data_IF_203932005653
#
_entry.id   IF_203932005653
#
_cell.length_a   1.000
_cell.length_b   1.000
_cell.length_c   1.000
_cell.angle_alpha   90.00
_cell.angle_beta   90.00
_cell.angle_gamma   90.00
#
_symmetry.space_group_name_H-M   'P 1'
#
loop_
_entity.id
_entity.type
_entity.pdbx_description
1 polymer ?
#
# COMPACT_ATOMS: atom_id res chain seq x y z
N UNK A 1 -7.35 2.37 -12.97
CA UNK A 1 -8.24 3.79 -12.04
C UNK A 1 -6.07 3.66 -11.49
N UNK A 2 -5.93 4.79 -11.42
CA UNK A 2 -4.60 5.83 -11.15
C UNK A 2 -4.68 5.53 -9.08
N UNK A 3 -4.14 4.00 -8.66
CA UNK A 3 -3.78 4.72 -7.38
C UNK A 3 -2.31 5.51 -6.85
N UNK A 4 -2.80 6.64 -6.43
CA UNK A 4 -1.92 7.63 -6.11
C UNK A 4 -1.11 6.87 -4.41
N UNK A 5 -1.97 6.47 -3.77
CA UNK A 5 -2.04 6.41 -2.26
C UNK A 5 -2.43 4.86 -1.91
N UNK A 6 -1.70 4.42 -0.79
CA UNK A 6 -2.01 2.98 -0.05
C UNK A 6 -2.63 3.73 1.18
N UNK A 7 -3.86 3.15 1.97
CA UNK A 7 -4.09 3.10 3.35
C UNK A 7 -3.97 1.91 3.60
N UNK A 8 -4.47 1.62 4.71
CA UNK A 8 -3.94 0.42 5.86
C UNK A 8 -4.97 -1.25 5.12
N UNK A 9 -5.68 -0.53 4.72
CA UNK A 9 -6.55 -1.95 4.17
C UNK A 9 -5.75 -2.53 2.70
N UNK A 10 -5.00 -1.97 1.77
CA UNK A 10 -4.76 -1.83 0.51
C UNK A 10 -3.38 -2.46 0.74
N UNK A 11 -2.37 -2.03 2.29
CA UNK A 11 -1.40 -2.44 2.34
C UNK A 11 -1.59 -4.16 3.41
N UNK A 12 -2.29 -4.46 4.16
CA UNK A 12 -2.83 -5.71 4.78
C UNK A 12 -3.35 -6.21 3.47
N UNK A 13 -4.35 -5.74 2.46
CA UNK A 13 -4.20 -6.39 1.17
C UNK A 13 -3.48 -7.39 0.36
N UNK A 14 -2.38 -6.49 -0.07
CA UNK A 14 -1.13 -6.42 -0.83
C UNK A 14 -0.04 -7.23 -0.03
N UNK A 15 0.04 -7.67 1.22
CA UNK A 15 0.90 -8.13 1.85
C UNK A 15 0.20 -8.84 2.93
N UNK A 16 -1.05 -10.12 3.01
CA UNK A 16 -1.76 -10.93 3.68
C UNK A 16 -1.94 -10.35 5.08
N UNK A 17 -1.26 -9.66 5.52
CA UNK A 17 -0.97 -9.11 6.93
C UNK A 17 -2.54 -8.69 7.87
N UNK A 18 -2.58 -8.72 8.90
CA UNK A 18 -3.47 -7.87 9.78
C UNK A 18 -3.68 -6.38 9.43
N UNK A 19 -4.44 -5.73 9.93
CA UNK A 19 -4.53 -4.17 10.01
C UNK A 19 -3.43 -3.46 11.55
N UNK A 20 -2.95 -4.30 11.56
CA UNK A 20 -1.79 -3.66 12.95
C UNK A 20 -0.69 -3.59 12.25
N UNK A 21 -0.55 -4.79 11.71
CA UNK A 21 0.57 -5.21 10.67
C UNK A 21 0.70 -3.90 9.87
N UNK A 22 -0.07 -4.13 9.10
CA UNK A 22 -0.09 -2.67 8.01
C UNK A 22 0.15 -1.28 8.43
N UNK A 23 -0.74 -0.65 9.67
CA UNK A 23 -0.30 -0.13 10.04
C UNK A 23 1.35 0.43 10.59
N UNK A 24 1.67 -0.41 11.36
CA UNK A 24 3.05 -0.65 11.22
C UNK A 24 4.10 -0.18 10.18
N UNK A 25 3.75 -0.81 8.65
CA UNK A 25 4.18 -0.88 7.61
C UNK A 25 4.33 0.48 7.64
N UNK A 26 3.03 1.35 7.70
CA UNK A 26 2.99 3.01 7.12
C UNK A 26 3.47 3.69 8.09
N UNK A 27 3.85 3.71 9.43
CA UNK A 27 4.65 4.22 10.28
C UNK A 27 6.06 4.24 9.78
N UNK A 28 6.47 2.74 9.56
CA UNK A 28 8.14 3.05 8.81
C UNK A 28 8.29 2.56 8.02
N UNK A 29 6.99 3.24 7.08
CA UNK A 29 7.56 3.55 5.41
C UNK A 29 8.05 5.12 5.91
N UNK A 30 6.35 6.18 6.62
CA UNK A 30 6.86 7.16 6.68
C UNK A 30 7.93 7.87 7.83
N UNK A 31 8.68 6.65 8.31
CA UNK A 31 9.74 7.18 9.57
C UNK A 31 10.56 7.01 8.47
N UNK A 32 11.35 6.11 7.66
CA UNK A 32 12.31 5.92 7.08
C UNK A 32 12.35 7.18 5.91
N UNK A 33 11.22 7.73 5.26
CA UNK A 33 11.74 8.59 4.33
C UNK A 33 11.20 9.70 4.59
N UNK A 34 11.77 9.90 5.89
CA UNK A 34 11.21 11.68 7.06
C UNK A 34 9.76 11.80 6.04
N UNK A 35 8.78 11.46 6.14
CA UNK A 35 7.44 11.35 5.58
C UNK A 35 6.53 12.30 7.19
N UNK A 36 5.67 13.12 7.08
CA UNK A 36 5.17 13.45 8.01
C UNK A 36 3.71 12.26 8.21
N UNK A 37 3.78 11.63 9.27
CA UNK A 37 2.83 10.65 10.14
C UNK A 37 1.56 10.97 9.20
N UNK A 38 1.46 10.25 8.21
CA UNK A 38 0.31 10.16 7.22
C UNK A 38 -0.84 8.67 8.19
N UNK A 39 -1.76 8.42 7.61
CA UNK A 39 -2.68 7.18 7.70
C UNK A 39 -2.37 6.04 6.60
N UNK A 40 -1.67 6.82 5.45
CA UNK A 40 -1.65 5.79 4.30
C UNK A 40 0.26 6.43 3.29
N UNK A 41 0.47 6.20 2.88
CA UNK A 41 1.77 6.06 1.86
C UNK A 41 1.56 6.34 0.39
N UNK A 42 2.49 7.05 -0.58
CA UNK A 42 2.29 6.96 -1.49
C UNK A 42 2.66 5.41 -2.64
N UNK A 43 2.04 5.33 -3.38
CA UNK A 43 2.09 3.74 -4.37
C UNK A 43 3.99 3.66 -4.18
N UNK A 44 4.65 5.02 -4.77
CA UNK A 44 5.81 5.14 -5.12
C UNK A 44 6.88 4.67 -3.62
N UNK A 45 6.38 5.31 -2.65
CA UNK A 45 7.04 4.85 -1.47
C UNK A 45 6.87 3.49 -0.70
N UNK A 46 5.87 2.90 -0.96
CA UNK A 46 5.84 1.58 -0.90
C UNK A 46 6.18 0.55 -1.49
N UNK A 47 6.24 1.15 -2.92
CA UNK A 47 7.05 0.18 -3.58
C UNK A 47 8.72 0.39 -3.41
N UNK A 48 9.38 1.60 -3.28
CA UNK A 48 10.42 2.03 -2.87
C UNK A 48 11.05 0.93 -1.45
N UNK A 49 10.28 0.99 -0.80
CA UNK A 49 10.07 0.30 0.34
C UNK A 49 10.86 -1.62 0.83
N UNK A 50 9.87 -1.88 -0.42
CA UNK A 50 9.57 -3.60 -0.42
C UNK A 50 10.27 -3.57 -1.69
N UNK A 51 10.78 -3.15 -2.36
CA UNK A 51 11.53 -3.33 -3.72
C UNK A 51 10.71 -4.04 -4.26
N UNK A 52 9.28 -3.92 -4.45
CA UNK A 52 8.49 -4.30 -5.17
C UNK A 52 7.79 -3.69 -6.80
N UNK A 53 7.38 -4.10 -7.64
CA UNK A 53 7.21 -3.91 -8.71
C UNK A 53 5.98 -2.87 -8.94
N UNK A 54 5.63 -1.71 -9.47
CA UNK A 54 4.51 -1.25 -9.25
C UNK A 54 3.48 -1.99 -10.14
N UNK A 55 3.95 -2.43 -11.20
CA UNK A 55 2.60 -2.89 -12.30
C UNK A 55 2.30 -4.19 -11.08
N UNK A 56 2.94 -4.92 -10.58
CA UNK A 56 1.96 -6.04 -9.74
C UNK A 56 1.09 -5.54 -8.03
N UNK A 57 1.85 -4.33 -7.61
CA UNK A 57 0.94 -3.93 -6.84
C UNK A 57 -0.37 -3.88 -7.37
N UNK A 58 -0.19 -2.90 -8.58
CA UNK A 58 -1.65 -2.39 -9.27
C UNK A 58 -2.10 -3.64 -9.62
N UNK A 59 -2.00 -4.24 -10.05
CA UNK A 59 -2.66 -5.73 -10.25
C UNK A 59 -3.42 -6.56 -9.55
N UNK A 60 -2.58 -6.87 -8.30
CA UNK A 60 -3.32 -6.56 -7.12
C UNK A 60 -4.28 -6.58 -6.45
N UNK A 61 -4.26 -4.95 -6.75
CA UNK A 61 -5.63 -3.61 -6.36
C UNK A 61 -6.74 -4.14 -7.19
N UNK A 62 -6.23 -3.63 -8.59
CA UNK A 62 -7.20 -4.16 -9.47
C UNK A 62 -7.96 -5.46 -9.26
N UNK A 63 -7.34 -6.57 -9.32
CA UNK A 63 -8.13 -7.99 -8.86
C UNK A 63 -9.03 -7.65 -8.17
N UNK A 64 -8.65 -7.08 -6.43
CA UNK A 64 -9.32 -6.50 -5.68
C UNK A 64 -10.69 -6.35 -5.91
N UNK A 65 -10.56 -4.78 -6.35
CA UNK A 65 -11.75 -3.99 -6.30
C UNK A 65 -11.98 -4.14 -7.50
N UNK A 66 -11.64 -4.21 -8.80
CA UNK A 66 -12.37 -4.65 -10.02
C UNK A 66 -13.46 -5.99 -10.34
N UNK A 67 -13.16 -6.76 -8.92
CA UNK A 67 -14.60 -7.66 -8.77
C UNK A 67 -15.79 -7.46 -7.71
N UNK A 68 -15.80 -6.50 -7.72
CA UNK A 68 -16.83 -5.66 -6.64
C UNK A 68 -17.68 -4.56 -7.46
N UNK A 69 -17.39 -4.90 -9.17
CA UNK A 69 -18.29 -3.73 -9.94
C UNK A 69 -18.88 -4.27 -10.81
N UNK A 70 -19.14 -5.50 -10.56
CA UNK A 70 -19.67 -6.74 -11.98
C UNK A 70 -21.05 -6.91 -11.88
#
# INVERSE_FOLDING_TARGET
>A
MIVAFLYTKDIALINGVCSKTARQYIHDINAQYQLPSHKFVSLKAYCDYFMADERHVIARLEAKYGKDGG
#
